data_IF_230266856248
#
_entry.id   IF_230266856248
#
_cell.length_a   1.000
_cell.length_b   1.000
_cell.length_c   1.000
_cell.angle_alpha   90.00
_cell.angle_beta   90.00
_cell.angle_gamma   90.00
#
_symmetry.space_group_name_H-M   'P 1'
#
loop_
_entity.id
_entity.type
_entity.pdbx_description
1 polymer ?
#
# COMPACT_ATOMS: atom_id res chain seq x y z
N UNK A 1 -4.62 61.11 -9.13
CA UNK A 1 -4.39 61.03 -7.93
C UNK A 1 -4.72 59.83 -7.79
N UNK A 2 -3.84 59.28 -6.99
CA UNK A 2 -3.84 57.47 -6.63
C UNK A 2 -3.27 58.35 -4.90
N UNK A 3 -3.77 57.47 -3.95
CA UNK A 3 -2.36 56.52 -3.79
C UNK A 3 -2.51 54.85 -3.34
N UNK A 4 -1.82 54.16 -3.62
CA UNK A 4 -1.52 52.64 -3.12
C UNK A 4 -1.01 53.07 -1.63
N UNK A 5 -1.37 52.22 -0.65
CA UNK A 5 -0.94 51.84 0.73
C UNK A 5 -2.14 50.65 1.02
N UNK A 6 -1.12 49.78 1.79
CA UNK A 6 0.66 49.28 2.03
C UNK A 6 0.05 47.90 2.33
N UNK A 7 1.64 47.55 2.10
CA UNK A 7 2.06 46.34 2.24
C UNK A 7 2.55 45.87 4.12
N UNK A 8 2.81 44.69 4.34
CA UNK A 8 3.00 44.50 6.02
C UNK A 8 2.25 44.61 6.78
N UNK A 9 1.48 43.92 7.64
CA UNK A 9 1.33 43.70 8.71
C UNK A 9 0.89 41.87 9.28
N UNK A 10 1.76 41.35 9.73
CA UNK A 10 2.20 41.11 10.50
C UNK A 10 2.72 40.12 11.06
N UNK A 11 3.90 39.49 11.29
CA UNK A 11 4.40 38.41 11.41
C UNK A 11 4.67 38.18 12.84
N UNK A 12 4.18 36.87 12.99
CA UNK A 12 4.12 35.82 14.87
C UNK A 12 2.95 35.27 15.40
N UNK A 13 2.74 34.13 15.21
CA UNK A 13 3.50 33.19 16.23
C UNK A 13 3.76 31.96 15.81
N UNK A 14 4.56 31.27 15.40
CA UNK A 14 4.94 30.27 15.60
C UNK A 14 5.59 29.54 17.36
N UNK A 15 4.69 29.20 17.62
CA UNK A 15 4.59 27.98 18.79
C UNK A 15 4.13 27.34 18.82
N UNK A 16 4.67 25.76 18.47
CA UNK A 16 6.29 25.37 19.32
C UNK A 16 5.39 24.82 21.31
N UNK A 17 5.00 23.62 21.38
CA UNK A 17 5.75 22.68 22.34
C UNK A 17 5.45 21.68 21.89
N UNK A 18 6.30 20.48 21.85
CA UNK A 18 7.12 19.80 22.58
C UNK A 18 6.53 18.95 23.82
N UNK A 19 6.96 17.80 23.26
CA UNK A 19 7.90 16.41 24.09
C UNK A 19 8.12 15.68 23.41
N UNK A 20 9.85 16.11 23.26
CA UNK A 20 10.67 15.22 22.68
C UNK A 20 10.96 13.32 23.66
N UNK A 21 11.62 12.48 23.19
CA UNK A 21 12.47 11.85 23.23
C UNK A 21 12.74 10.72 22.16
N UNK A 22 14.31 11.40 20.94
CA UNK A 22 15.71 11.25 21.06
C UNK A 22 15.73 9.56 21.23
N UNK A 23 16.06 9.17 20.39
CA UNK A 23 17.56 8.44 20.05
C UNK A 23 17.96 7.40 18.93
N UNK A 24 18.72 8.17 17.58
CA UNK A 24 19.42 7.55 17.22
C UNK A 24 19.79 8.69 15.88
N UNK A 25 20.59 9.50 16.30
CA UNK A 25 21.94 9.74 15.14
C UNK A 25 22.04 9.29 13.47
N UNK A 26 20.62 9.81 12.89
CA UNK A 26 20.62 10.04 11.71
C UNK A 26 21.77 11.19 11.21
N UNK A 27 22.64 10.81 10.58
CA UNK A 27 23.90 11.64 9.87
C UNK A 27 23.48 13.06 8.96
N UNK A 28 23.83 13.93 9.20
CA UNK A 28 24.20 14.86 8.87
C UNK A 28 24.32 14.93 7.11
N UNK A 29 24.72 13.93 5.99
CA UNK A 29 24.69 13.99 5.11
C UNK A 29 23.50 13.20 3.67
N UNK A 30 22.14 13.26 4.71
CA UNK A 30 20.97 13.11 3.88
C UNK A 30 20.31 14.25 2.84
N UNK A 31 21.03 15.54 2.58
CA UNK A 31 20.13 16.83 2.13
C UNK A 31 20.70 16.72 0.38
N UNK A 32 20.77 15.70 0.06
CA UNK A 32 21.44 15.45 -1.42
C UNK A 32 20.85 14.70 -2.17
N UNK A 33 19.87 13.72 -1.44
CA UNK A 33 19.07 13.47 -1.93
C UNK A 33 17.70 13.45 -2.43
N UNK A 34 16.90 14.18 -2.85
CA UNK A 34 15.34 14.69 -3.21
C UNK A 34 14.68 13.80 -2.29
N UNK A 35 13.43 13.69 -1.83
CA UNK A 35 12.30 12.88 -1.56
C UNK A 35 12.26 12.07 -2.70
N UNK A 36 12.96 10.37 -2.29
CA UNK A 36 12.38 9.30 -3.46
C UNK A 36 11.31 9.38 -4.49
N UNK A 37 11.82 9.39 -5.46
CA UNK A 37 10.55 10.23 -6.41
C UNK A 37 10.04 9.07 -6.58
N UNK A 38 9.17 10.06 -5.81
CA UNK A 38 7.51 8.74 -5.55
C UNK A 38 6.11 9.66 -5.96
N UNK A 39 6.38 9.13 -7.16
CA UNK A 39 4.89 9.22 -8.42
C UNK A 39 3.98 8.58 -7.75
N UNK A 40 2.69 9.40 -7.17
CA UNK A 40 1.68 8.33 -7.07
C UNK A 40 1.37 7.35 -8.29
N UNK A 41 1.35 6.32 -8.44
CA UNK A 41 1.47 5.70 -9.36
C UNK A 41 0.87 4.42 -9.67
N UNK A 42 -0.72 4.18 -9.45
CA UNK A 42 -1.02 2.81 -9.74
C UNK A 42 -1.79 1.73 -9.13
N UNK A 43 -0.83 1.56 -7.89
CA UNK A 43 -0.56 0.71 -7.26
C UNK A 43 -1.38 0.73 -5.79
N UNK A 44 -2.02 1.90 -5.80
CA UNK A 44 -2.66 1.89 -4.27
C UNK A 44 -4.32 1.48 -4.10
N UNK A 45 -4.72 0.46 -5.05
CA UNK A 45 -6.05 -0.49 -4.86
C UNK A 45 -5.45 -1.82 -4.76
N UNK A 46 -4.35 -2.10 -5.43
CA UNK A 46 -3.54 -2.98 -5.15
C UNK A 46 -3.13 -3.95 -4.10
N UNK A 47 -2.53 -2.40 -2.85
CA UNK A 47 -2.11 -2.95 -1.98
C UNK A 47 -3.02 -3.82 -0.69
N UNK A 48 -4.41 -3.22 -0.70
CA UNK A 48 -5.40 -3.63 -0.14
C UNK A 48 -5.87 -4.97 -0.45
N UNK A 49 -5.93 -5.58 -1.66
CA UNK A 49 -5.65 -6.44 -2.40
C UNK A 49 -5.32 -8.06 -1.55
N UNK A 50 -3.80 -7.58 -1.56
CA UNK A 50 -2.92 -8.32 -1.37
C UNK A 50 -2.69 -8.55 0.42
N UNK A 51 -3.17 -7.27 1.21
CA UNK A 51 -3.60 -7.69 2.38
C UNK A 51 -4.81 -8.34 2.95
N UNK A 52 -5.66 -8.49 1.80
CA UNK A 52 -6.91 -9.33 1.92
C UNK A 52 -6.77 -10.96 1.85
N UNK A 53 -5.80 -10.82 0.60
CA UNK A 53 -5.36 -12.46 0.39
C UNK A 53 -4.69 -13.11 1.91
N UNK A 54 -3.50 -11.81 2.24
CA UNK A 54 -2.92 -12.69 2.84
C UNK A 54 -4.16 -12.88 4.88
N UNK A 55 -4.76 -11.76 4.69
CA UNK A 55 -5.89 -12.05 5.83
C UNK A 55 -6.55 -13.15 5.76
N UNK A 56 -6.83 -13.70 4.49
CA UNK A 56 -7.64 -14.91 4.15
C UNK A 56 -6.84 -16.03 4.45
N UNK A 57 -5.58 -16.00 3.95
CA UNK A 57 -5.25 -17.32 4.32
C UNK A 57 -4.74 -17.35 5.61
N UNK A 58 -4.61 -16.30 6.79
CA UNK A 58 -4.75 -16.20 8.25
C UNK A 58 -3.31 -16.18 8.39
N UNK A 59 -2.44 -15.95 7.29
CA UNK A 59 -0.64 -15.85 7.73
C UNK A 59 -0.95 -14.31 8.40
N UNK A 60 0.44 -14.56 8.86
CA UNK A 60 1.19 -13.29 9.39
C UNK A 60 2.33 -12.35 8.54
N UNK A 61 2.94 -11.52 8.89
CA UNK A 61 3.08 -10.54 7.82
C UNK A 61 5.02 -11.23 8.08
N UNK A 62 5.10 -11.75 9.33
CA UNK A 62 6.63 -12.21 9.26
C UNK A 62 6.39 -14.01 8.28
N UNK A 63 5.06 -14.74 8.07
CA UNK A 63 5.54 -15.73 7.55
C UNK A 63 5.35 -15.27 6.26
N UNK A 64 4.58 -14.48 5.60
CA UNK A 64 4.51 -14.16 3.93
C UNK A 64 5.89 -13.66 3.69
N UNK A 65 6.73 -13.17 4.36
CA UNK A 65 7.84 -12.27 4.19
C UNK A 65 9.02 -13.74 3.96
N UNK A 66 9.09 -14.66 5.15
CA UNK A 66 9.47 -15.76 4.93
C UNK A 66 9.36 -16.58 3.70
N UNK A 67 8.21 -16.77 3.40
CA UNK A 67 7.53 -17.44 2.14
C UNK A 67 8.05 -16.88 0.93
N UNK A 68 7.87 -15.53 0.81
CA UNK A 68 8.51 -14.56 -0.48
C UNK A 68 9.80 -14.26 -0.41
N UNK A 69 10.57 -14.71 0.72
CA UNK A 69 12.01 -14.34 0.72
C UNK A 69 11.95 -12.85 0.08
N UNK A 70 11.46 -11.88 1.12
CA UNK A 70 11.75 -10.44 1.70
C UNK A 70 11.52 -9.83 2.62
N UNK A 71 11.92 -8.81 3.40
CA UNK A 71 12.04 -8.26 4.51
C UNK A 71 10.63 -7.87 5.02
N UNK A 72 10.17 -8.16 6.90
CA UNK A 72 8.98 -8.26 6.65
C UNK A 72 7.81 -6.77 7.19
N UNK A 73 9.24 -5.87 6.73
CA UNK A 73 9.25 -4.20 6.87
C UNK A 73 8.97 -3.83 5.34
N UNK A 74 9.15 -4.44 4.80
CA UNK A 74 9.00 -4.40 3.11
C UNK A 74 7.25 -5.01 2.58
N UNK A 75 7.19 -6.00 3.25
CA UNK A 75 5.69 -5.83 2.73
C UNK A 75 4.43 -5.37 3.77
N UNK A 76 5.16 -5.06 5.06
CA UNK A 76 4.55 -3.83 5.77
C UNK A 76 4.04 -2.40 4.87
N UNK A 77 4.87 -2.43 4.33
CA UNK A 77 5.64 -1.31 3.58
C UNK A 77 4.36 -0.60 2.55
N UNK A 78 4.66 -2.09 1.38
CA UNK A 78 3.27 -2.73 0.40
C UNK A 78 1.98 -2.35 0.57
N UNK A 79 1.88 -3.44 1.59
CA UNK A 79 0.19 -3.50 2.48
C UNK A 79 -0.18 -2.18 2.81
N UNK A 80 0.57 -1.19 3.46
CA UNK A 80 0.20 0.10 3.93
C UNK A 80 -0.09 0.71 2.49
N UNK A 81 0.29 0.97 1.20
CA UNK A 81 0.67 2.08 0.28
C UNK A 81 1.78 3.06 0.17
N UNK A 82 2.50 2.38 1.05
CA UNK A 82 4.17 3.64 1.27
C UNK A 82 5.29 3.46 -0.14
N UNK A 83 5.04 1.88 -0.41
CA UNK A 83 5.94 1.06 -1.53
C UNK A 83 4.82 0.95 -2.95
N UNK A 84 5.70 1.19 -3.89
CA UNK A 84 4.96 0.57 -5.20
C UNK A 84 4.74 -1.30 -5.26
N UNK A 85 4.13 -1.45 -5.79
CA UNK A 85 3.88 -3.12 -6.04
C UNK A 85 4.47 -3.57 -7.67
N UNK A 86 5.68 -3.81 -7.82
CA UNK A 86 5.74 -3.74 -8.88
C UNK A 86 5.32 -5.41 -9.44
N UNK A 87 5.89 -6.05 -10.69
CA UNK A 87 4.31 -7.33 -11.32
C UNK A 87 5.61 -8.78 -10.22
N UNK A 88 6.69 -8.15 -10.27
CA UNK A 88 7.72 -9.38 -9.59
C UNK A 88 6.74 -9.88 -7.89
N UNK A 89 6.52 -9.11 -7.07
CA UNK A 89 6.15 -9.27 -5.84
C UNK A 89 4.74 -9.64 -6.41
N UNK A 90 4.10 -9.30 -7.03
CA UNK A 90 2.63 -9.85 -7.55
C UNK A 90 3.09 -11.55 -7.77
N UNK A 91 3.86 -11.60 -8.80
CA UNK A 91 4.28 -13.11 -9.12
C UNK A 91 4.68 -14.11 -7.91
N UNK A 92 5.50 -13.36 -6.90
CA UNK A 92 6.10 -14.38 -5.73
C UNK A 92 4.57 -14.67 -5.09
N UNK A 93 3.79 -13.38 -4.79
CA UNK A 93 2.51 -13.76 -3.94
C UNK A 93 1.63 -14.94 -4.46
N UNK A 94 1.35 -14.83 -6.18
CA UNK A 94 0.82 -15.71 -7.00
C UNK A 94 1.63 -17.25 -6.82
N UNK A 95 2.65 -17.27 -6.45
CA UNK A 95 3.37 -18.39 -6.38
C UNK A 95 2.88 -19.16 -5.33
N UNK A 96 2.97 -18.09 -4.09
CA UNK A 96 2.93 -18.64 -2.70
C UNK A 96 1.88 -18.71 -2.02
N UNK A 97 0.52 -18.24 -3.15
CA UNK A 97 -0.97 -18.64 -2.86
C UNK A 97 -1.67 -19.53 -3.60
N UNK A 98 -0.72 -19.75 -4.69
CA UNK A 98 -1.17 -20.54 -6.12
C UNK A 98 -2.36 -19.93 -6.84
N UNK A 99 -2.43 -18.47 -6.96
CA UNK A 99 -3.26 -17.74 -7.66
C UNK A 99 -2.85 -16.76 -8.51
N UNK A 100 -3.47 -16.67 -9.72
CA UNK A 100 -3.09 -15.96 -11.03
C UNK A 100 -3.30 -14.76 -10.40
N UNK A 101 -2.52 -13.62 -11.44
CA UNK A 101 -2.16 -12.51 -10.89
C UNK A 101 -3.33 -11.58 -11.15
N UNK A 102 -4.21 -11.76 -12.42
CA UNK A 102 -5.47 -11.51 -12.79
C UNK A 102 -6.24 -11.34 -11.55
N UNK A 103 -6.01 -12.38 -10.61
CA UNK A 103 -7.12 -12.35 -9.84
C UNK A 103 -7.07 -11.31 -8.52
N UNK A 104 -5.87 -11.02 -8.25
CA UNK A 104 -5.61 -9.56 -7.29
C UNK A 104 -5.77 -8.76 -8.28
N UNK A 105 -5.91 -8.01 -9.23
CA UNK A 105 -6.38 -7.26 -9.87
C UNK A 105 -8.07 -6.90 -10.01
N UNK A 106 -8.79 -8.53 -9.64
CA UNK A 106 -10.36 -8.40 -9.82
C UNK A 106 -10.20 -8.04 -8.62
N UNK A 107 -9.80 -8.68 -7.32
CA UNK A 107 -10.21 -8.12 -6.00
C UNK A 107 -9.86 -6.83 -5.70
N UNK A 108 -8.88 -5.87 -6.46
CA UNK A 108 -8.48 -4.86 -6.36
C UNK A 108 -9.97 -4.07 -6.84
N UNK A 109 -10.29 -4.22 -8.23
CA UNK A 109 -11.81 -3.45 -8.69
C UNK A 109 -12.75 -3.77 -7.27
N UNK A 110 -13.02 -5.06 -7.05
CA UNK A 110 -13.76 -5.04 -6.19
C UNK A 110 -14.08 -4.44 -4.61
N UNK A 111 -12.28 -3.77 -4.40
CA UNK A 111 -12.62 -3.18 -2.64
C UNK A 111 -13.01 -1.80 -3.17
N UNK A 112 -12.71 -1.39 -4.33
CA UNK A 112 -13.62 0.43 -4.89
C UNK A 112 -14.94 -0.02 -4.98
N UNK A 113 -15.32 -0.67 -5.75
CA UNK A 113 -17.18 -1.02 -5.87
C UNK A 113 -17.84 -1.50 -4.55
N UNK A 114 -17.87 -0.27 -4.23
CA UNK A 114 -18.33 -0.45 -2.49
C UNK A 114 -20.07 -0.92 -2.67
N UNK A 115 -19.89 -1.74 -3.53
CA UNK A 115 -21.77 -1.61 -3.83
C UNK A 115 -21.85 -3.44 -3.43
N UNK A 116 -22.78 -3.73 -2.55
CA UNK A 116 -22.86 -5.25 -2.59
C UNK A 116 -23.72 -6.04 -2.64
N UNK A 117 -24.04 -5.43 -4.48
CA UNK A 117 -23.96 -6.52 -5.13
C UNK A 117 -23.51 -7.46 -6.01
N UNK A 118 -22.57 -6.49 -6.09
CA UNK A 118 -20.90 -6.91 -6.85
C UNK A 118 -20.20 -8.13 -6.21
N UNK A 119 -19.96 -7.84 -4.74
CA UNK A 119 -19.56 -8.82 -3.93
C UNK A 119 -20.02 -10.04 -4.23
N UNK A 120 -21.22 -10.16 -4.50
CA UNK A 120 -21.76 -11.97 -4.69
C UNK A 120 -21.72 -11.73 -6.00
N UNK A 121 -21.05 -11.01 -7.07
CA UNK A 121 -21.12 -11.91 -8.60
C UNK A 121 -19.19 -12.32 -8.68
N UNK A 122 -18.57 -11.81 -7.66
CA UNK A 122 -17.10 -11.79 -7.27
C UNK A 122 -16.88 -13.31 -6.64
N UNK A 123 -17.63 -13.63 -5.60
CA UNK A 123 -18.13 -14.89 -4.89
C UNK A 123 -18.52 -16.09 -6.09
N UNK A 124 -19.39 -15.89 -6.67
CA UNK A 124 -19.37 -16.62 -7.68
C UNK A 124 -18.65 -16.85 -8.75
N UNK A 125 -18.29 -15.94 -8.95
CA UNK A 125 -16.96 -16.28 -10.16
C UNK A 125 -15.19 -17.22 -9.27
N UNK A 126 -15.00 -16.67 -7.80
CA UNK A 126 -14.20 -17.33 -7.00
C UNK A 126 -14.67 -18.65 -6.71
N UNK A 127 -15.81 -18.85 -6.36
CA UNK A 127 -16.33 -20.62 -6.51
C UNK A 127 -16.60 -21.58 -7.76
N UNK A 128 -16.42 -20.65 -9.05
CA UNK A 128 -16.25 -21.10 -10.31
C UNK A 128 -14.88 -21.70 -10.39
N UNK A 129 -13.83 -20.93 -10.04
CA UNK A 129 -12.04 -20.88 -10.44
C UNK A 129 -11.73 -22.08 -8.97
N UNK A 130 -12.36 -22.27 -8.05
CA UNK A 130 -11.88 -22.95 -6.68
C UNK A 130 -12.26 -24.38 -7.38
N UNK A 131 -13.42 -24.48 -7.53
CA UNK A 131 -14.68 -25.59 -8.16
C UNK A 131 -13.59 -26.09 -9.43
N UNK A 132 -13.23 -25.48 -10.32
CA UNK A 132 -12.72 -26.26 -11.09
C UNK A 132 -11.17 -26.24 -10.98
N UNK A 133 -9.89 -26.24 -9.49
CA UNK A 133 -8.76 -26.18 -9.52
C UNK A 133 -9.03 -27.64 -8.36
N UNK A 134 -10.69 -27.59 -7.79
CA UNK A 134 -10.74 -29.40 -6.95
C UNK A 134 -11.23 -30.35 -7.50
N UNK A 135 -10.79 -30.06 -8.80
CA UNK A 135 -11.94 -31.51 -9.99
C UNK A 135 -10.03 -32.06 -10.23
N UNK A 136 -9.44 -32.03 -9.24
CA UNK A 136 -7.85 -32.92 -9.49
C UNK A 136 -7.53 -33.49 -8.45
#
# INVERSE_FOLDING_TARGET
MAPMVEASRFAQTFRSDNSASASSSFCRIGRLIGPPSYLPGENLVLHNALRYVRKFHRMSVNEVAAEVNLSPSYISEIENGKKRIHQDILQAYGNVFNMPISSFHLIAESIETSNGSRKRAIRRKISKIIEWIAED
#
